data_IF_632350204592
#
_entry.id   IF_632350204592
#
_cell.length_a   1.000
_cell.length_b   1.000
_cell.length_c   1.000
_cell.angle_alpha   90.00
_cell.angle_beta   90.00
_cell.angle_gamma   90.00
#
_symmetry.space_group_name_H-M   'P 1'
#
loop_
_entity.id
_entity.type
_entity.pdbx_description
1 polymer ?
#
# COMPACT_ATOMS: atom_id res chain seq x y z
N UNK A 1 -8.75 8.27 -13.13
CA UNK A 1 -8.63 8.00 -12.44
C UNK A 1 -8.06 6.57 -10.74
N UNK A 2 -6.85 6.15 -11.22
CA UNK A 2 -6.83 4.70 -10.38
C UNK A 2 -6.74 4.89 -8.78
N UNK A 3 -7.23 3.75 -8.32
CA UNK A 3 -6.98 3.47 -7.31
C UNK A 3 -5.76 2.49 -6.61
N UNK A 4 -4.94 2.96 -5.82
CA UNK A 4 -3.56 2.02 -5.84
C UNK A 4 -3.65 1.84 -4.18
N UNK A 5 -3.80 0.69 -3.93
CA UNK A 5 -3.96 0.10 -2.35
C UNK A 5 -2.36 0.05 -1.83
N UNK A 6 -1.66 0.75 -1.23
CA UNK A 6 -0.09 0.24 -0.96
C UNK A 6 -0.18 -0.06 0.79
N UNK A 7 0.63 -1.79 0.77
CA UNK A 7 0.38 -2.02 2.41
C UNK A 7 1.59 -2.45 2.25
N UNK A 8 2.14 -2.56 3.61
CA UNK A 8 3.27 -3.07 4.22
C UNK A 8 3.40 -3.69 5.24
N UNK A 9 4.99 -4.49 5.29
CA UNK A 9 5.20 -4.62 6.34
C UNK A 9 5.59 -3.56 7.88
N UNK A 10 5.60 -4.17 9.11
CA UNK A 10 5.20 -2.53 10.05
C UNK A 10 7.18 -2.73 10.19
N UNK A 11 7.97 -3.80 9.80
CA UNK A 11 9.52 -3.55 9.96
C UNK A 11 9.90 -3.59 8.82
N UNK A 12 9.34 -3.19 7.45
CA UNK A 12 9.72 -2.17 6.42
C UNK A 12 11.01 -1.09 6.72
N UNK A 13 12.24 -1.61 6.35
CA UNK A 13 13.11 -0.24 6.56
C UNK A 13 13.11 0.51 5.65
N UNK A 14 13.24 0.33 4.54
CA UNK A 14 13.59 1.45 3.37
C UNK A 14 11.97 2.11 2.99
N UNK A 15 11.69 2.96 3.94
CA UNK A 15 10.94 3.85 3.55
C UNK A 15 11.30 5.32 2.63
N UNK A 16 12.21 5.53 2.73
CA UNK A 16 12.84 6.09 1.16
C UNK A 16 12.07 5.59 -0.33
N UNK A 17 12.20 4.16 -0.28
CA UNK A 17 11.71 3.58 -1.16
C UNK A 17 9.92 3.59 -1.34
N UNK A 18 9.44 3.99 -0.28
CA UNK A 18 8.12 4.05 -0.23
C UNK A 18 7.92 5.30 -0.67
N UNK A 19 8.41 6.34 -0.17
CA UNK A 19 7.90 7.55 -0.72
C UNK A 19 8.13 7.70 -2.48
N UNK A 20 9.21 7.26 -2.88
CA UNK A 20 9.79 7.51 -4.20
C UNK A 20 8.48 7.22 -4.77
N UNK A 21 8.26 5.53 -4.40
CA UNK A 21 7.02 4.81 -5.21
C UNK A 21 5.60 5.85 -5.52
N UNK A 22 5.61 6.43 -4.20
CA UNK A 22 4.15 7.37 -4.05
C UNK A 22 4.51 8.40 -5.12
N UNK A 23 5.91 8.70 -4.85
CA UNK A 23 6.25 10.01 -5.77
C UNK A 23 6.22 10.05 -6.91
N UNK A 24 6.59 8.33 -7.67
CA UNK A 24 6.31 7.98 -9.37
C UNK A 24 4.56 8.26 -9.77
N UNK A 25 3.94 8.28 -8.46
CA UNK A 25 2.51 8.05 -9.22
C UNK A 25 1.66 9.19 -9.80
N UNK A 26 0.95 9.32 -10.68
CA UNK A 26 -0.21 10.37 -11.38
C UNK A 26 -0.71 10.81 -10.53
N UNK A 27 -0.61 12.37 -10.00
CA UNK A 27 -0.96 12.91 -8.90
C UNK A 27 -2.55 12.97 -8.52
N UNK A 28 -2.99 12.40 -9.95
CA UNK A 28 -4.76 12.16 -9.79
C UNK A 28 -4.86 11.18 -9.06
N UNK A 29 -4.09 9.86 -9.26
CA UNK A 29 -4.01 8.95 -8.57
C UNK A 29 -4.89 8.45 -6.83
N UNK A 30 -5.73 7.73 -6.63
CA UNK A 30 -6.54 7.85 -5.38
C UNK A 30 -5.63 6.49 -4.39
N UNK A 31 -4.72 7.09 -3.65
CA UNK A 31 -3.89 6.11 -2.46
C UNK A 31 -4.79 5.88 -1.63
N UNK A 32 -5.05 4.19 -1.45
CA UNK A 32 -5.45 3.61 -0.27
C UNK A 32 -4.97 2.79 0.42
N UNK A 33 -4.80 3.10 1.66
CA UNK A 33 -4.13 2.43 3.12
C UNK A 33 -4.48 1.60 3.73
N UNK A 34 -3.92 0.89 5.01
CA UNK A 34 -4.24 0.47 5.72
C UNK A 34 -4.45 1.84 7.22
N UNK A 35 -3.81 2.54 7.23
CA UNK A 35 -3.84 3.62 8.33
C UNK A 35 -2.78 3.03 9.77
N UNK A 36 -1.76 2.39 9.32
CA UNK A 36 -0.97 1.32 10.49
C UNK A 36 0.45 2.36 10.38
N UNK A 37 1.46 1.38 11.14
CA UNK A 37 2.42 2.57 11.46
C UNK A 37 3.41 2.42 9.99
N UNK A 38 4.71 2.63 10.42
CA UNK A 38 5.88 2.54 8.80
C UNK A 38 5.53 3.01 7.79
N UNK A 39 5.52 1.66 6.94
CA UNK A 39 4.88 1.81 5.14
C UNK A 39 3.53 2.46 5.48
N UNK A 40 2.15 2.07 6.00
CA UNK A 40 0.97 3.27 5.85
C UNK A 40 1.22 4.78 6.06
N UNK A 41 1.98 4.84 7.07
CA UNK A 41 2.18 6.00 7.84
C UNK A 41 2.95 7.11 6.73
N UNK A 42 4.01 6.77 5.94
CA UNK A 42 4.93 6.98 5.01
C UNK A 42 4.46 6.91 4.35
N UNK A 43 3.13 6.55 3.31
CA UNK A 43 2.01 6.67 2.62
C UNK A 43 1.12 7.33 2.61
N UNK A 44 0.81 7.83 3.68
CA UNK A 44 -0.20 8.44 4.17
C UNK A 44 0.21 10.20 4.35
N UNK A 45 1.05 10.19 4.84
CA UNK A 45 2.11 11.49 4.68
C UNK A 45 2.73 11.63 3.62
N UNK A 46 3.34 11.17 2.76
CA UNK A 46 3.83 11.56 1.20
C UNK A 46 2.50 11.93 0.57
N UNK A 47 1.57 11.16 0.16
CA UNK A 47 0.10 11.37 -0.78
C UNK A 47 0.01 12.59 -0.15
N UNK A 48 -0.02 13.08 0.97
CA UNK A 48 -1.08 14.20 1.71
C UNK A 48 -0.11 15.30 0.72
N UNK A 49 1.22 15.47 1.42
CA UNK A 49 1.89 16.40 1.39
C UNK A 49 2.18 16.89 -0.44
N UNK A 50 1.78 15.57 -1.23
CA UNK A 50 1.81 16.02 -2.67
C UNK A 50 0.19 16.17 -3.01
N UNK A 51 -0.98 16.56 -2.57
CA UNK A 51 -2.04 16.96 -2.39
C UNK A 51 -2.50 15.82 -3.41
N UNK A 52 -2.58 14.53 -2.83
CA UNK A 52 -2.98 13.34 -3.47
C UNK A 52 -4.04 12.86 -2.81
N UNK A 53 -5.24 12.60 -3.65
CA UNK A 53 -6.49 11.79 -2.35
C UNK A 53 -6.04 10.50 -1.43
N UNK A 54 -6.06 10.51 -0.20
CA UNK A 54 -5.49 9.10 0.70
C UNK A 54 -6.72 9.05 1.69
N UNK A 55 -6.52 7.58 1.12
CA UNK A 55 -8.09 7.11 2.17
C UNK A 55 -7.44 5.77 2.67
N UNK A 56 -7.83 6.03 4.16
CA UNK A 56 -7.13 4.65 5.03
C UNK A 56 -8.71 3.99 5.50
N UNK A 57 -8.23 2.87 5.67
CA UNK A 57 -9.22 1.84 6.15
C UNK A 57 -8.43 0.98 7.08
N UNK A 58 -8.89 1.43 8.28
CA UNK A 58 -8.28 1.42 9.74
C UNK A 58 -8.62 -0.27 10.16
N UNK A 59 -8.07 -1.15 11.05
CA UNK A 59 -8.43 -1.94 11.36
C UNK A 59 -8.20 -3.53 10.55
N UNK A 60 -9.42 -4.46 10.04
CA UNK A 60 -8.83 -5.36 9.85
C UNK A 60 -9.29 -5.20 8.13
N UNK A 61 -8.68 -3.55 7.54
CA UNK A 61 -9.44 -2.94 6.22
C UNK A 61 -8.82 -4.40 5.09
N UNK A 62 -8.18 -5.10 5.30
CA UNK A 62 -7.27 -5.28 4.10
C UNK A 62 -8.46 -6.18 3.06
N UNK A 63 -9.66 -6.95 3.35
CA UNK A 63 -10.46 -7.10 2.35
C UNK A 63 -10.84 -5.88 1.69
N UNK A 64 -11.49 -4.86 2.57
CA UNK A 64 -12.07 -3.39 1.82
C UNK A 64 -10.90 -3.12 1.10
N UNK A 65 -9.85 -2.80 1.50
CA UNK A 65 -7.96 -2.36 0.52
C UNK A 65 -8.15 -3.05 -0.62
N UNK A 66 -8.00 -4.06 -0.86
CA UNK A 66 -8.54 -5.09 -1.75
C UNK A 66 -9.99 -4.59 -2.55
N UNK A 67 -10.69 -4.75 -2.17
CA UNK A 67 -12.25 -4.27 -2.85
C UNK A 67 -11.92 -2.84 -3.55
N UNK A 68 -11.88 -1.90 -3.26
CA UNK A 68 -11.79 -0.43 -3.07
C UNK A 68 -10.65 -0.16 -4.26
N UNK A 69 -9.58 -1.02 -4.47
CA UNK A 69 -8.16 -0.42 -5.18
C UNK A 69 -8.56 -1.22 -6.17
N UNK A 70 -8.21 -0.93 -7.44
CA UNK A 70 -7.91 -1.23 -8.84
C UNK A 70 -6.41 -2.46 -8.99
N UNK A 71 -5.46 -2.03 -8.13
CA UNK A 71 -4.19 -2.73 -7.79
C UNK A 71 -3.80 -2.17 -6.50
N UNK A 72 -2.98 -3.52 -5.89
CA UNK A 72 -1.91 -3.61 -4.65
C UNK A 72 -0.68 -3.44 -5.34
N UNK A 73 0.10 -2.51 -4.01
CA UNK A 73 1.37 -2.41 -4.02
C UNK A 73 2.09 -2.90 -2.80
N UNK A 74 2.81 -3.89 -2.45
CA UNK A 74 2.94 -4.13 -1.26
C UNK A 74 4.47 -4.19 -0.76
N UNK A 75 5.04 -3.75 0.50
CA UNK A 75 6.04 -4.03 0.38
C UNK A 75 6.50 -4.57 1.76
N UNK A 76 6.95 -5.75 1.44
CA UNK A 76 7.29 -6.99 2.27
C UNK A 76 8.30 -7.20 2.71
N UNK A 77 8.75 -7.80 3.88
CA UNK A 77 10.10 -7.19 4.67
C UNK A 77 10.36 -8.94 4.19
N UNK A 78 9.54 -9.79 3.77
CA UNK A 78 9.33 -11.46 3.60
C UNK A 78 9.13 -12.17 4.20
N UNK A 79 8.46 -12.10 5.57
CA UNK A 79 8.40 -12.76 6.83
C UNK A 79 6.85 -12.15 7.03
N UNK A 80 6.70 -11.23 7.22
CA UNK A 80 5.16 -10.65 7.68
C UNK A 80 3.59 -11.67 7.34
N UNK A 81 3.12 -11.75 7.91
CA UNK A 81 2.02 -12.72 7.45
C UNK A 81 0.60 -11.98 7.22
N UNK A 82 0.62 -11.16 7.80
CA UNK A 82 -0.59 -9.94 7.26
C UNK A 82 -0.22 -9.62 6.13
N UNK A 83 1.38 -8.83 5.96
CA UNK A 83 1.34 -8.47 4.79
C UNK A 83 1.08 -9.43 3.15
N UNK A 84 1.82 -10.76 3.71
CA UNK A 84 1.36 -11.97 2.45
C UNK A 84 0.09 -11.96 2.26
N UNK A 85 -0.86 -11.85 3.90
CA UNK A 85 -2.48 -12.28 3.51
C UNK A 85 -2.86 -11.15 2.28
N UNK A 86 -2.69 -10.28 2.41
CA UNK A 86 -3.15 -9.47 1.52
C UNK A 86 -2.69 -9.54 -0.24
N UNK A 87 -1.66 -9.67 -0.23
CA UNK A 87 -1.15 -10.31 -1.37
C UNK A 87 -1.67 -11.26 -2.41
N UNK A 88 -1.94 -12.82 -1.04
CA UNK A 88 -2.71 -13.83 -1.55
C UNK A 88 -3.91 -13.61 -2.09
N UNK A 89 -4.64 -12.59 -0.78
CA UNK A 89 -6.37 -12.19 -1.15
C UNK A 89 -6.46 -11.72 -2.38
N UNK A 90 -5.22 -10.30 -2.84
CA UNK A 90 -5.52 -9.71 -4.00
C UNK A 90 -5.21 -10.66 -5.48
N UNK A 91 -4.46 -11.71 -5.12
CA UNK A 91 -4.07 -12.65 -6.34
C UNK A 91 -5.33 -13.44 -6.60
N UNK A 92 -5.75 -13.90 -5.33
CA UNK A 92 -6.86 -14.87 -5.54
C UNK A 92 -8.07 -14.12 -5.86
N UNK A 93 -8.07 -12.59 -5.97
CA UNK A 93 -9.49 -11.66 -6.80
C UNK A 93 -8.83 -10.94 -8.30
N UNK A 94 -7.45 -11.80 -8.78
CA UNK A 94 -7.33 -11.68 -10.00
C UNK A 94 -6.56 -10.04 -9.89
N UNK A 95 -6.01 -9.61 -9.05
CA UNK A 95 -6.17 -8.34 -9.28
C UNK A 95 -4.62 -7.64 -9.45
N UNK A 96 -3.68 -7.06 -10.03
CA UNK A 96 -2.76 -6.37 -10.44
C UNK A 96 -2.02 -6.71 -9.07
N UNK A 97 -0.68 -7.15 -8.77
CA UNK A 97 -0.62 -6.88 -7.75
C UNK A 97 1.69 -6.96 -7.95
N UNK A 98 1.81 -5.86 -7.26
CA UNK A 98 3.26 -5.17 -7.55
C UNK A 98 3.79 -6.04 -5.68
N UNK A 99 4.93 -6.46 -5.95
CA UNK A 99 5.59 -6.95 -4.61
C UNK A 99 7.51 -6.55 -4.39
N UNK A 100 7.30 -5.73 -3.95
CA UNK A 100 8.69 -5.34 -3.51
C UNK A 100 8.94 -6.14 -2.27
N UNK A 101 9.88 -6.41 -2.38
CA UNK A 101 10.76 -7.07 -1.34
C UNK A 101 11.88 -6.62 -0.68
N UNK A 102 11.83 -6.15 0.80
CA UNK A 102 12.89 -5.40 1.12
C UNK A 102 14.62 -6.44 1.23
N UNK A 103 15.36 -6.27 0.65
CA UNK A 103 16.55 -6.35 0.50
C UNK A 103 17.49 -6.27 1.94
#
# INVERSE_FOLDING_TARGET
MIRVGIVGSRSFRNLEQVKDYVKSLDKDTIIVSGGGNGVDETVGKTGEALGMKVVSFIGDGIKDICEYSDMICAFWDGKSKETKNTIDLAKRMNMIVQVIIEV
#
